data_IF_380172869839
#
_entry.id   IF_380172869839
#
_cell.length_a   1.000
_cell.length_b   1.000
_cell.length_c   1.000
_cell.angle_alpha   90.00
_cell.angle_beta   90.00
_cell.angle_gamma   90.00
#
_symmetry.space_group_name_H-M   'P 1'
#
loop_
_entity.id
_entity.type
_entity.pdbx_description
1 polymer ?
#
# COMPACT_ATOMS: atom_id res chain seq x y z
N UNK A 1 21.51 -14.77 1.80
CA UNK A 1 21.63 -13.07 0.91
C UNK A 1 21.62 -11.91 2.54
N UNK A 2 22.79 -12.05 2.95
CA UNK A 2 23.03 -10.42 3.82
C UNK A 2 22.10 -9.62 3.71
N UNK A 3 22.02 -9.15 5.49
CA UNK A 3 21.14 -8.12 5.86
C UNK A 3 21.17 -6.71 4.50
N UNK A 4 20.11 -6.95 3.45
CA UNK A 4 19.70 -5.67 2.97
C UNK A 4 18.56 -4.66 3.49
N UNK A 5 18.95 -3.81 3.59
CA UNK A 5 18.18 -3.00 4.60
C UNK A 5 17.38 -2.38 3.34
N UNK A 6 16.16 -3.07 3.99
CA UNK A 6 14.54 -2.65 3.27
C UNK A 6 14.54 -1.00 3.32
N UNK A 7 13.82 0.06 2.45
CA UNK A 7 13.60 1.21 2.35
C UNK A 7 12.11 1.51 2.42
N UNK A 8 11.46 2.17 2.63
CA UNK A 8 10.24 2.94 2.09
C UNK A 8 10.06 3.38 0.46
N UNK A 9 9.00 2.92 -0.05
CA UNK A 9 8.98 3.12 -1.86
C UNK A 9 9.03 5.10 -1.75
N UNK A 10 8.80 5.59 -0.47
CA UNK A 10 9.22 7.42 -1.00
C UNK A 10 10.66 7.52 -0.72
N UNK A 11 10.98 6.95 -0.13
CA UNK A 11 13.07 6.99 0.62
C UNK A 11 13.32 6.20 -1.32
N UNK A 12 13.13 5.22 -1.73
CA UNK A 12 13.48 5.09 -3.11
C UNK A 12 13.35 5.54 -3.86
N UNK A 13 12.44 6.56 -4.06
CA UNK A 13 12.15 7.42 -5.19
C UNK A 13 13.13 8.78 -4.49
N UNK A 14 13.08 9.13 -3.59
CA UNK A 14 13.91 9.82 -3.48
C UNK A 14 15.60 9.97 -3.32
N UNK A 15 15.67 8.87 -3.59
CA UNK A 15 17.64 8.56 -4.16
C UNK A 15 17.18 8.75 -5.57
N UNK A 16 16.13 8.85 -6.33
CA UNK A 16 16.45 9.39 -7.57
C UNK A 16 16.85 7.75 -8.65
N UNK A 17 17.92 7.53 -7.89
CA UNK A 17 18.62 6.17 -9.30
C UNK A 17 19.31 5.10 -8.16
N UNK A 18 20.02 4.21 -8.57
CA UNK A 18 20.54 3.19 -7.60
C UNK A 18 20.11 1.66 -7.38
N UNK A 19 20.71 1.33 -7.13
CA UNK A 19 20.02 -0.34 -5.87
C UNK A 19 19.59 -0.14 -4.92
N UNK A 20 17.98 -0.29 -4.58
CA UNK A 20 17.44 -0.66 -4.08
C UNK A 20 16.44 -1.61 -3.52
N UNK A 21 15.93 -1.85 -2.16
CA UNK A 21 15.11 -3.20 -1.76
C UNK A 21 14.08 -2.68 -1.16
N UNK A 22 13.30 -2.93 -1.46
CA UNK A 22 11.91 -2.62 -1.01
C UNK A 22 10.86 -3.66 -1.10
N UNK A 23 9.77 -3.50 0.26
CA UNK A 23 8.80 -4.65 0.09
C UNK A 23 7.53 -4.24 0.45
N UNK A 24 6.37 -4.86 0.21
CA UNK A 24 4.70 -3.99 0.26
C UNK A 24 3.99 -5.16 0.02
N UNK A 25 2.63 -4.45 -0.94
CA UNK A 25 1.40 -5.38 -1.54
C UNK A 25 1.42 -5.04 -2.72
N UNK A 26 1.42 -5.93 -3.63
CA UNK A 26 1.06 -5.82 -4.93
C UNK A 26 -0.68 -5.27 -4.35
N UNK A 27 -0.47 -3.92 -5.43
CA UNK A 27 -1.63 -3.07 -5.79
C UNK A 27 -2.60 -3.40 -7.08
N UNK A 28 -1.82 -3.24 -7.89
CA UNK A 28 -2.52 -3.96 -9.10
C UNK A 28 -1.04 -5.14 -9.89
N UNK A 29 -1.34 -5.86 -10.97
CA UNK A 29 -0.87 -6.57 -11.67
C UNK A 29 -1.19 -6.49 -13.23
N UNK A 30 -0.40 -6.36 -14.20
CA UNK A 30 -0.50 -6.61 -15.20
C UNK A 30 0.35 -7.22 -16.13
N UNK A 31 0.02 -8.76 -16.53
CA UNK A 31 0.94 -9.72 -16.93
C UNK A 31 0.96 -10.09 -18.37
N UNK A 32 2.00 -10.37 -19.61
CA UNK A 32 2.20 -10.01 -20.40
C UNK A 32 3.25 -11.43 -20.62
N UNK A 33 3.32 -12.39 -22.02
CA UNK A 33 4.51 -13.30 -22.33
C UNK A 33 6.10 -12.88 -21.98
N UNK A 34 6.44 -10.98 -21.75
CA UNK A 34 7.15 -10.45 -22.14
C UNK A 34 7.84 -9.81 -20.46
N UNK A 35 6.51 -9.01 -19.93
CA UNK A 35 6.58 -8.42 -18.86
C UNK A 35 5.59 -8.85 -17.97
N UNK A 36 6.16 -8.58 -16.53
CA UNK A 36 5.27 -8.58 -15.47
C UNK A 36 5.14 -7.23 -15.08
N UNK A 37 4.52 -6.44 -14.60
CA UNK A 37 4.30 -5.18 -13.82
C UNK A 37 3.43 -4.95 -13.05
N UNK A 38 4.41 -4.83 -11.60
CA UNK A 38 3.53 -4.86 -10.62
C UNK A 38 3.65 -3.26 -10.04
N UNK A 39 2.37 -3.00 -9.61
CA UNK A 39 2.14 -1.84 -9.01
C UNK A 39 2.65 -2.46 -7.28
N UNK A 40 3.47 -2.02 -7.07
CA UNK A 40 3.82 -2.20 -5.17
C UNK A 40 3.42 -0.79 -4.60
N UNK A 41 2.71 -1.45 -3.48
CA UNK A 41 2.34 -0.39 -2.04
C UNK A 41 2.66 -0.57 -1.10
N UNK A 42 3.39 0.50 0.16
CA UNK A 42 3.68 0.35 1.09
C UNK A 42 3.13 1.41 1.98
N UNK A 43 3.16 1.95 3.19
CA UNK A 43 2.53 2.76 3.92
C UNK A 43 2.78 4.02 3.57
N UNK A 44 4.15 4.64 2.85
CA UNK A 44 4.38 5.51 1.95
C UNK A 44 4.08 6.15 0.64
N UNK A 45 3.71 5.32 -0.08
CA UNK A 45 4.03 5.03 -1.45
C UNK A 45 3.44 4.26 -2.64
N UNK A 46 3.46 4.14 -3.63
CA UNK A 46 2.98 3.26 -4.63
C UNK A 46 4.20 3.40 -5.78
N UNK A 47 4.55 2.14 -6.52
CA UNK A 47 5.78 2.08 -7.22
C UNK A 47 5.42 0.94 -8.52
N UNK A 48 5.62 1.26 -9.47
CA UNK A 48 5.87 0.41 -10.38
C UNK A 48 6.77 -0.24 -11.00
N UNK A 49 6.85 -1.86 -10.34
CA UNK A 49 7.86 -2.63 -10.58
C UNK A 49 7.68 -3.69 -11.95
N UNK A 50 8.57 -3.56 -12.39
CA UNK A 50 8.75 -3.77 -14.01
C UNK A 50 9.96 -5.75 -13.47
N UNK A 51 9.31 -6.33 -13.66
CA UNK A 51 9.99 -7.60 -14.20
C UNK A 51 10.42 -8.24 -15.89
N UNK A 52 11.17 -7.90 -16.27
CA UNK A 52 11.10 -8.47 -17.70
C UNK A 52 12.03 -10.05 -18.05
N UNK A 53 11.17 -10.72 -18.90
CA UNK A 53 11.76 -12.30 -19.28
C UNK A 53 13.02 -12.18 -19.78
N UNK A 54 13.88 -12.70 -19.24
CA UNK A 54 15.63 -12.54 -19.75
C UNK A 54 16.20 -11.51 -18.97
N UNK A 55 15.68 -10.95 -18.39
CA UNK A 55 16.47 -9.92 -16.85
C UNK A 55 16.70 -10.66 -15.80
N UNK A 56 15.46 -11.24 -15.42
CA UNK A 56 15.37 -12.36 -14.38
C UNK A 56 15.76 -14.03 -14.80
N UNK A 57 15.77 -14.88 -13.38
CA UNK A 57 15.20 -16.41 -14.12
C UNK A 57 14.31 -16.16 -14.32
N UNK A 58 14.11 -17.76 -15.38
CA UNK A 58 12.59 -17.51 -15.50
C UNK A 58 11.68 -18.20 -14.26
N UNK A 59 12.55 -18.99 -13.21
CA UNK A 59 12.07 -19.39 -12.08
C UNK A 59 11.21 -18.09 -11.22
N UNK A 60 12.04 -17.02 -11.21
CA UNK A 60 11.30 -15.46 -10.62
C UNK A 60 10.23 -14.79 -11.48
N UNK A 61 10.48 -15.30 -13.09
CA UNK A 61 9.55 -14.84 -14.31
C UNK A 61 7.78 -15.30 -13.62
N UNK A 62 8.68 -16.33 -13.73
CA UNK A 62 6.88 -17.47 -13.44
C UNK A 62 6.73 -17.36 -12.13
N UNK A 63 7.10 -17.06 -10.88
CA UNK A 63 6.60 -16.71 -10.00
C UNK A 63 6.11 -15.32 -9.78
N UNK A 64 6.47 -14.35 -10.43
CA UNK A 64 5.89 -13.12 -10.37
C UNK A 64 4.60 -13.07 -11.06
N UNK A 65 4.42 -14.07 -12.28
CA UNK A 65 3.24 -14.15 -13.13
C UNK A 65 2.53 -14.90 -12.04
N UNK A 66 2.83 -15.44 -10.94
CA UNK A 66 1.75 -16.58 -10.11
C UNK A 66 1.09 -14.88 -8.93
N UNK A 67 1.56 -14.00 -8.55
CA UNK A 67 1.34 -12.85 -7.64
C UNK A 67 0.08 -12.40 -8.22
N UNK A 68 -0.88 -12.41 -7.02
CA UNK A 68 -2.17 -11.88 -7.04
C UNK A 68 -2.38 -10.48 -6.60
N UNK A 69 -3.27 -9.52 -6.25
CA UNK A 69 -3.59 -8.50 -6.08
C UNK A 69 -3.57 -8.75 -4.31
N UNK A 70 -2.62 -7.77 -3.33
CA UNK A 70 -2.62 -7.64 -2.39
C UNK A 70 -1.63 -8.89 -1.67
N UNK A 71 -1.25 -9.63 -2.84
CA UNK A 71 -0.11 -10.56 -2.35
C UNK A 71 1.46 -9.97 -1.73
N UNK A 72 2.19 -10.19 -0.86
CA UNK A 72 3.24 -9.81 0.23
C UNK A 72 4.59 -9.71 -0.64
N UNK A 73 5.47 -9.15 -0.92
CA UNK A 73 6.65 -9.54 -1.83
C UNK A 73 7.63 -8.16 -1.70
N UNK A 74 9.02 -8.98 -1.37
CA UNK A 74 10.09 -8.10 -1.35
C UNK A 74 10.70 -8.44 -3.02
N UNK A 75 10.77 -6.91 -3.43
CA UNK A 75 11.85 -6.51 -4.03
C UNK A 75 13.48 -5.81 -4.57
N UNK A 76 14.72 -6.58 -4.90
CA UNK A 76 15.28 -6.22 -5.11
C UNK A 76 15.49 -5.75 -6.61
N UNK A 77 15.82 -4.71 -7.34
CA UNK A 77 16.64 -3.99 -8.04
C UNK A 77 16.70 -2.10 -8.44
N UNK A 78 16.66 -1.62 -9.88
CA UNK A 78 17.73 -0.38 -9.76
C UNK A 78 16.13 0.45 -10.35
N UNK A 79 16.36 1.41 -9.01
CA UNK A 79 15.36 2.86 -9.38
C UNK A 79 15.22 3.54 -10.63
N UNK A 80 14.42 3.69 -11.36
CA UNK A 80 14.73 5.05 -12.43
C UNK A 80 13.48 5.86 -12.84
N UNK A 81 13.80 6.90 -12.84
CA UNK A 81 13.02 7.90 -13.34
C UNK A 81 12.35 7.04 -14.77
N UNK A 82 11.16 7.36 -14.73
CA UNK A 82 10.15 7.56 -16.40
C UNK A 82 8.71 7.88 -16.26
N UNK A 83 9.17 9.18 -17.01
CA UNK A 83 7.53 9.79 -16.77
C UNK A 83 6.46 9.43 -17.02
N UNK A 84 6.57 7.98 -17.84
CA UNK A 84 5.65 7.36 -17.73
C UNK A 84 4.73 6.44 -17.01
N UNK A 85 6.01 6.44 -16.14
CA UNK A 85 5.27 5.69 -14.65
C UNK A 85 3.88 6.71 -13.95
N UNK A 86 3.04 6.54 -13.20
CA UNK A 86 2.11 6.56 -12.12
C UNK A 86 2.61 7.60 -11.16
N UNK A 87 3.87 7.13 -10.76
CA UNK A 87 4.74 7.86 -9.97
C UNK A 87 6.00 8.88 -10.45
N UNK A 88 6.28 9.16 -11.69
CA UNK A 88 7.50 9.49 -12.54
C UNK A 88 8.73 8.34 -12.14
N UNK A 89 8.74 7.20 -11.40
CA UNK A 89 9.69 6.24 -11.30
C UNK A 89 8.99 4.60 -11.65
N UNK A 90 9.71 4.12 -12.29
CA UNK A 90 9.87 2.72 -11.69
C UNK A 90 10.90 1.69 -11.20
N UNK A 91 10.68 1.01 -10.80
CA UNK A 91 12.10 -0.06 -10.16
C UNK A 91 12.26 -1.35 -10.77
N UNK A 92 13.03 -1.50 -11.98
CA UNK A 92 13.67 -2.84 -12.77
C UNK A 92 13.90 -3.66 -11.37
N UNK A 93 12.92 -5.04 -11.62
CA UNK A 93 12.77 -5.66 -10.51
C UNK A 93 14.69 -6.81 -11.27
N UNK A 94 15.49 -7.11 -10.24
CA UNK A 94 16.45 -8.04 -10.56
C UNK A 94 16.78 -9.30 -9.97
N UNK A 95 15.71 -9.33 -8.81
CA UNK A 95 15.27 -9.97 -7.94
C UNK A 95 14.33 -9.71 -6.62
N UNK A 96 13.67 -11.37 -6.30
CA UNK A 96 12.41 -11.17 -5.47
C UNK A 96 12.49 -12.47 -4.59
N UNK A 97 11.30 -11.90 -3.33
CA UNK A 97 11.31 -13.11 -2.92
C UNK A 97 9.81 -12.56 -2.15
N UNK A 98 8.76 -14.11 -2.77
CA UNK A 98 7.13 -14.50 -2.51
C UNK A 98 7.24 -14.42 -0.68
N UNK A 99 6.48 -13.28 0.26
CA UNK A 99 6.35 -13.79 1.91
C UNK A 99 5.23 -14.62 1.50
N UNK A 100 4.22 -14.00 0.79
CA UNK A 100 2.54 -14.20 0.91
C UNK A 100 1.94 -14.37 -0.52
N UNK A 101 1.32 -15.76 -1.46
CA UNK A 101 0.93 -15.33 -2.43
C UNK A 101 -0.77 -14.72 -1.52
N UNK A 102 -1.58 -14.22 -2.39
CA UNK A 102 -3.08 -13.26 -1.77
C UNK A 102 -4.02 -14.56 -2.24
N UNK A 103 -5.23 -14.68 -1.93
CA UNK A 103 -6.25 -15.28 -2.54
C UNK A 103 -7.01 -14.22 -3.09
N UNK A 104 -7.80 -14.38 -4.23
CA UNK A 104 -8.41 -13.71 -5.03
C UNK A 104 -9.04 -12.68 -4.48
N UNK A 105 -8.53 -11.24 -4.81
CA UNK A 105 -8.98 -10.11 -3.95
C UNK A 105 -10.85 -9.79 -4.29
N UNK A 106 -11.65 -9.84 -3.03
CA UNK A 106 -13.01 -9.79 -3.73
C UNK A 106 -13.70 -8.52 -4.35
N UNK A 107 -12.90 -7.62 -4.21
CA UNK A 107 -13.58 -5.89 -4.58
C UNK A 107 -13.15 -5.81 -5.84
N UNK A 108 -13.68 -5.88 -6.56
CA UNK A 108 -13.60 -5.27 -8.14
C UNK A 108 -13.78 -3.98 -8.18
N UNK A 109 -14.13 -3.75 -10.41
CA UNK A 109 -14.50 -2.36 -10.50
C UNK A 109 -16.08 -2.68 -10.54
N UNK A 110 -16.93 -1.43 -10.13
CA UNK A 110 -18.44 -1.42 -10.24
C UNK A 110 -19.14 -2.07 -8.99
N UNK A 111 -18.38 -2.28 -7.44
CA UNK A 111 -19.08 -3.11 -6.79
C UNK A 111 -20.03 -2.04 -6.01
N UNK A 112 -21.00 -2.47 -5.67
CA UNK A 112 -22.50 -1.56 -4.77
C UNK A 112 -22.11 -1.07 -3.12
N UNK A 113 -22.26 0.04 -3.39
CA UNK A 113 -22.23 0.31 -1.91
C UNK A 113 -22.41 -0.06 -0.56
N UNK A 114 -23.48 -1.29 -0.70
CA UNK A 114 -23.87 -2.16 0.40
C UNK A 114 -22.52 -3.30 0.35
N UNK A 115 -22.03 -3.41 -0.48
CA UNK A 115 -20.84 -4.67 -0.96
C UNK A 115 -19.75 -4.07 -0.33
N UNK A 116 -19.58 -2.86 -0.57
CA UNK A 116 -18.57 -2.14 -0.49
C UNK A 116 -18.47 -2.10 1.23
N UNK A 117 -18.92 -1.74 2.27
CA UNK A 117 -19.65 -1.44 3.24
C UNK A 117 -19.58 -3.05 3.88
N UNK A 118 -19.74 -4.03 3.78
CA UNK A 118 -19.03 -4.49 4.03
C UNK A 118 -18.26 -5.24 4.00
N UNK A 119 -17.35 -5.26 3.12
CA UNK A 119 -15.92 -5.32 2.70
C UNK A 119 -14.87 -4.22 3.51
N UNK A 120 -15.49 -3.82 4.06
CA UNK A 120 -14.91 -2.35 4.63
C UNK A 120 -13.56 -2.46 5.07
N UNK A 121 -13.14 -3.58 5.87
CA UNK A 121 -11.78 -4.03 6.55
C UNK A 121 -10.92 -3.88 4.72
N UNK A 122 -11.56 -4.51 3.89
CA UNK A 122 -10.38 -4.45 2.20
C UNK A 122 -10.65 -3.36 1.84
N UNK A 123 -11.80 -2.56 1.54
CA UNK A 123 -11.95 -1.06 0.81
C UNK A 123 -11.57 0.10 1.62
N UNK A 124 -10.84 -0.04 3.08
CA UNK A 124 -10.06 1.20 3.61
C UNK A 124 -8.51 0.67 2.58
N UNK A 125 -8.42 -0.48 2.27
CA UNK A 125 -6.84 -0.50 1.06
C UNK A 125 -6.56 0.60 -0.01
N UNK A 126 -8.27 0.69 -0.34
CA UNK A 126 -8.34 1.68 -1.58
C UNK A 126 -7.24 3.12 -1.55
N UNK A 127 -7.41 3.50 -2.31
CA UNK A 127 -6.35 4.70 -2.62
C UNK A 127 -7.66 5.74 -2.40
N UNK A 128 -8.82 6.25 -3.11
CA UNK A 128 -10.00 7.04 -2.02
C UNK A 128 -10.13 6.83 -1.25
N UNK A 129 -10.07 6.28 -0.10
CA UNK A 129 -10.31 5.65 1.09
C UNK A 129 -9.00 6.25 2.35
N UNK A 130 -7.89 5.85 1.93
CA UNK A 130 -6.76 5.91 2.59
C UNK A 130 -6.61 7.73 2.16
N UNK A 131 -6.72 7.85 1.16
CA UNK A 131 -6.78 9.51 0.94
C UNK A 131 -7.44 10.31 1.89
N UNK A 132 -8.74 9.64 2.17
CA UNK A 132 -9.92 10.05 2.77
C UNK A 132 -9.55 10.17 4.53
N UNK A 133 -8.84 8.97 4.76
CA UNK A 133 -8.54 8.86 6.11
C UNK A 133 -7.12 9.48 6.64
N UNK A 134 -6.69 9.98 5.82
CA UNK A 134 -5.31 10.84 5.89
C UNK A 134 -5.99 12.14 6.40
N UNK A 135 -6.71 12.75 5.13
CA UNK A 135 -7.32 14.09 5.82
C UNK A 135 -8.02 14.17 6.95
N UNK A 136 -8.94 12.86 7.54
CA UNK A 136 -9.97 13.31 8.59
C UNK A 136 -8.70 13.15 9.62
N UNK A 137 -7.25 12.52 9.53
CA UNK A 137 -6.46 12.52 10.32
C UNK A 137 -5.87 13.77 10.58
N UNK A 138 -5.57 14.77 10.03
CA UNK A 138 -4.95 16.04 9.57
C UNK A 138 -6.20 17.14 10.04
N UNK A 139 -7.08 16.84 9.89
CA UNK A 139 -8.38 17.75 10.37
C UNK A 139 -8.36 17.35 12.00
N UNK A 140 -8.32 16.25 12.50
CA UNK A 140 -8.43 15.99 13.68
C UNK A 140 -7.16 16.77 14.42
N UNK A 141 -6.39 16.22 14.15
CA UNK A 141 -4.78 16.90 14.63
C UNK A 141 -4.82 18.40 14.95
N UNK A 142 -5.48 19.26 13.63
CA UNK A 142 -5.75 20.31 13.79
C UNK A 142 -6.47 21.02 14.69
N UNK A 143 -7.77 20.22 15.15
CA UNK A 143 -8.39 20.54 15.90
C UNK A 143 -7.83 20.41 17.84
N UNK A 144 -7.20 19.36 17.59
CA UNK A 144 -6.65 19.35 18.81
C UNK A 144 -5.26 20.54 19.31
N UNK A 145 -4.70 20.36 18.43
CA UNK A 145 -3.49 21.66 18.08
C UNK A 145 -4.21 22.97 19.12
N UNK A 146 -5.38 23.43 17.89
CA UNK A 146 -6.35 24.55 18.11
C UNK A 146 -6.71 24.35 19.75
N UNK A 147 -7.18 23.82 20.25
CA UNK A 147 -7.43 23.84 21.71
C UNK A 147 -6.35 23.83 22.19
N UNK A 148 -5.18 22.41 22.31
CA UNK A 148 -3.98 22.61 23.52
C UNK A 148 -3.74 24.08 23.08
N UNK A 149 -3.50 24.76 22.31
CA UNK A 149 -2.43 25.95 22.11
C UNK A 149 -3.05 27.27 23.10
N UNK A 150 -4.63 26.98 22.93
CA UNK A 150 -5.42 28.11 23.48
C UNK A 150 -5.58 27.25 24.94
N UNK A 151 -5.41 27.15 25.38
CA UNK A 151 -5.09 26.66 26.98
C UNK A 151 -5.81 25.50 27.28
N UNK A 152 -6.62 24.79 26.42
CA UNK A 152 -7.61 23.85 26.71
C UNK A 152 -6.81 22.55 27.20
N UNK A 153 -7.46 21.90 28.05
CA UNK A 153 -7.39 20.87 28.32
C UNK A 153 -7.99 19.06 27.88
N UNK A 154 -7.66 18.72 27.11
CA UNK A 154 -8.66 17.31 26.61
C UNK A 154 -8.68 16.25 27.75
N UNK A 155 -9.89 16.23 27.89
CA UNK A 155 -10.28 15.08 28.92
C UNK A 155 -11.85 14.23 28.04
N UNK A 156 -11.22 13.00 28.53
CA UNK A 156 -12.11 11.83 27.63
C UNK A 156 -13.06 11.29 28.80
N UNK A 157 -14.47 11.18 28.56
CA UNK A 157 -15.11 11.23 29.36
C UNK A 157 -15.51 9.33 29.21
N UNK A 158 -15.62 9.13 30.37
CA UNK A 158 -15.92 7.28 30.24
C UNK A 158 -17.48 6.61 29.38
N UNK A 159 -16.94 5.79 28.29
CA UNK A 159 -17.44 5.91 27.28
C UNK A 159 -18.91 4.39 27.99
N UNK A 160 -18.39 3.47 28.67
CA UNK A 160 -19.30 2.90 29.85
C UNK A 160 -19.59 3.57 30.64
N UNK A 161 -21.08 3.44 31.08
CA UNK A 161 -21.60 4.02 32.34
C UNK A 161 -22.51 2.89 32.82
N UNK A 162 -22.46 2.87 34.43
CA UNK A 162 -23.74 2.06 35.05
C UNK A 162 -24.82 2.62 34.99
N UNK A 163 -25.53 3.69 34.46
CA UNK A 163 -27.22 3.94 34.16
C UNK A 163 -27.49 3.42 32.90
N UNK A 164 -28.53 2.87 32.90
CA UNK A 164 -29.32 2.56 31.74
C UNK A 164 -29.71 4.26 30.84
N UNK A 165 -29.64 3.90 29.66
CA UNK A 165 -30.28 4.86 28.72
C UNK A 165 -31.25 4.60 28.40
N UNK A 166 -32.57 6.39 28.41
CA UNK A 166 -33.65 6.21 28.16
C UNK A 166 -33.86 5.31 26.91
N UNK A 167 -34.46 4.03 27.08
CA UNK A 167 -35.07 3.37 26.06
C UNK A 167 -34.33 2.11 25.91
N UNK A 168 -33.61 1.90 27.01
CA UNK A 168 -32.23 1.01 26.61
C UNK A 168 -32.90 -0.27 27.14
N UNK A 169 -32.66 -1.41 26.25
CA UNK A 169 -32.37 -2.57 26.31
C UNK A 169 -31.31 -3.70 26.91
#
# INVERSE_FOLDING_TARGET
MENQDFISIQEAMDKDSGEVSIRGWVYRERKSNKFVFIVLRDSSNIIQCVIKKGSVTDEIFEEASKLLMESSVKFYGEIKKDERAPTGYELFVKDMEIVQIAEPFPITKDQSPEFLLDQRHLWLRSRKMTAMLKIRHTVIGAIHEFFRSNGYYEFEAPIFQPNACEGGS
#
